data_IF_130648284881
#
_entry.id   IF_130648284881
#
_cell.length_a   1.000
_cell.length_b   1.000
_cell.length_c   1.000
_cell.angle_alpha   90.00
_cell.angle_beta   90.00
_cell.angle_gamma   90.00
#
_symmetry.space_group_name_H-M   'P 1'
#
loop_
_entity.id
_entity.type
_entity.pdbx_description
1 polymer ?
#
# COMPACT_ATOMS: atom_id res chain seq x y z
N UNK A 1 6.60 -10.87 -15.71
CA UNK A 1 7.67 -10.40 -14.88
C UNK A 1 7.66 -11.07 -13.79
N UNK A 2 9.10 -11.36 -13.13
CA UNK A 2 9.64 -11.38 -12.01
C UNK A 2 9.56 -10.71 -11.01
N UNK A 3 8.43 -10.91 -10.18
CA UNK A 3 8.11 -9.86 -9.29
C UNK A 3 7.89 -10.98 -8.03
N UNK A 4 7.73 -10.22 -6.83
CA UNK A 4 7.35 -11.14 -5.75
C UNK A 4 6.30 -10.73 -5.35
N UNK A 5 5.41 -9.81 -5.46
CA UNK A 5 4.18 -9.19 -5.34
C UNK A 5 3.49 -8.23 -6.37
N UNK A 6 2.02 -8.22 -6.24
CA UNK A 6 1.42 -7.05 -7.41
C UNK A 6 0.44 -6.66 -6.05
N UNK A 7 0.15 -5.59 -6.78
CA UNK A 7 -0.53 -4.67 -6.05
C UNK A 7 -1.68 -4.26 -6.73
N UNK A 8 -2.92 -4.72 -6.22
CA UNK A 8 -3.91 -4.74 -7.61
C UNK A 8 -4.74 -3.31 -6.72
N UNK A 9 -5.10 -2.40 -7.37
CA UNK A 9 -5.39 -0.99 -7.81
C UNK A 9 -6.98 -0.57 -7.71
N UNK A 10 -7.83 -0.19 -6.81
CA UNK A 10 -8.99 0.05 -6.77
C UNK A 10 -9.40 1.31 -6.06
N UNK A 11 -8.33 2.33 -5.96
CA UNK A 11 -8.17 3.83 -5.60
C UNK A 11 -7.65 4.51 -6.81
N UNK A 12 -6.73 5.32 -6.63
CA UNK A 12 -6.46 6.22 -6.99
C UNK A 12 -6.16 5.92 -8.74
N UNK A 13 -5.58 4.76 -9.25
CA UNK A 13 -5.79 3.95 -10.64
C UNK A 13 -6.95 4.43 -11.28
N UNK A 14 -8.23 3.86 -10.35
CA UNK A 14 -9.78 3.73 -11.08
C UNK A 14 -10.30 5.04 -11.30
N UNK A 15 -11.27 5.78 -12.36
CA UNK A 15 -12.06 6.94 -12.45
C UNK A 15 -13.13 6.70 -11.58
N UNK A 16 -13.68 7.36 -10.72
CA UNK A 16 -15.05 7.46 -9.77
C UNK A 16 -15.74 6.47 -9.89
N UNK A 17 -16.62 6.56 -11.59
CA UNK A 17 -17.56 5.97 -12.43
C UNK A 17 -16.94 4.23 -12.20
N UNK A 18 -15.84 3.96 -12.56
CA UNK A 18 -15.37 3.16 -12.83
C UNK A 18 -15.54 2.34 -11.27
N UNK A 19 -15.48 3.02 -10.28
CA UNK A 19 -14.98 1.86 -9.33
C UNK A 19 -15.44 0.44 -9.09
N UNK A 20 -17.17 0.71 -9.24
CA UNK A 20 -17.80 -0.53 -9.18
C UNK A 20 -17.52 -1.79 -10.25
N UNK A 21 -17.44 -1.31 -11.01
CA UNK A 21 -16.26 -2.14 -12.34
C UNK A 21 -15.73 -2.65 -12.30
N UNK A 22 -14.07 -1.81 -11.70
CA UNK A 22 -13.24 -2.46 -11.76
C UNK A 22 -12.91 -3.28 -10.82
N UNK A 23 -13.87 -3.32 -9.40
CA UNK A 23 -14.03 -4.42 -8.21
C UNK A 23 -14.24 -5.36 -8.86
N UNK A 24 -15.49 -5.47 -9.70
CA UNK A 24 -15.81 -6.51 -10.39
C UNK A 24 -14.99 -7.43 -11.12
N UNK A 25 -13.99 -6.78 -11.81
CA UNK A 25 -13.25 -6.93 -12.89
C UNK A 25 -12.04 -8.08 -12.05
N UNK A 26 -11.36 -7.26 -10.86
CA UNK A 26 -10.86 -7.51 -9.89
C UNK A 26 -10.71 -8.66 -9.38
N UNK A 27 -11.80 -8.81 -8.86
CA UNK A 27 -12.33 -10.07 -8.22
C UNK A 27 -12.52 -11.39 -9.12
N UNK A 28 -13.01 -11.02 -10.17
CA UNK A 28 -12.93 -12.02 -11.12
C UNK A 28 -11.99 -12.74 -11.70
N UNK A 29 -10.65 -11.60 -12.02
CA UNK A 29 -9.10 -12.32 -12.27
C UNK A 29 -8.59 -12.52 -11.11
N UNK A 30 -8.96 -12.52 -10.09
CA UNK A 30 -8.39 -12.97 -8.93
C UNK A 30 -8.89 -14.87 -8.53
N UNK A 31 -9.86 -14.60 -8.82
CA UNK A 31 -10.51 -15.85 -8.53
C UNK A 31 -9.99 -16.96 -9.82
N UNK A 32 -9.41 -16.72 -10.81
CA UNK A 32 -9.52 -17.18 -12.08
C UNK A 32 -7.92 -17.51 -11.58
N UNK A 33 -7.03 -16.94 -10.80
CA UNK A 33 -6.22 -17.17 -10.23
C UNK A 33 -4.56 -16.59 -11.42
N UNK A 34 -3.79 -17.80 -11.31
CA UNK A 34 -2.77 -17.74 -12.60
C UNK A 34 -1.56 -16.64 -11.84
N UNK A 35 -1.48 -16.48 -10.66
CA UNK A 35 -0.30 -15.07 -10.21
C UNK A 35 0.93 -16.52 -9.79
N UNK A 36 0.65 -17.61 -9.57
CA UNK A 36 1.96 -17.99 -8.83
C UNK A 36 2.05 -18.13 -7.41
N UNK A 37 3.41 -18.16 -6.96
CA UNK A 37 3.84 -17.42 -5.85
C UNK A 37 3.50 -16.02 -5.29
N UNK A 38 3.24 -15.64 -6.53
CA UNK A 38 3.76 -14.00 -5.71
C UNK A 38 2.32 -13.82 -4.95
N UNK A 39 2.65 -12.58 -3.79
CA UNK A 39 2.06 -12.03 -3.00
C UNK A 39 0.91 -10.92 -3.16
N UNK A 40 -0.20 -11.14 -3.42
CA UNK A 40 -1.21 -10.75 -3.65
C UNK A 40 -1.76 -9.22 -3.03
N UNK A 41 -1.54 -8.58 -3.11
CA UNK A 41 -1.82 -7.26 -2.38
C UNK A 41 -3.22 -6.41 -3.08
N UNK A 42 -4.20 -6.22 -2.00
CA UNK A 42 -5.33 -5.39 -2.79
C UNK A 42 -5.24 -3.83 -2.22
N UNK A 43 -4.77 -2.88 -3.15
CA UNK A 43 -5.42 -1.32 -2.39
C UNK A 43 -6.23 -1.09 -3.09
N UNK A 44 -7.65 -0.50 -1.20
CA UNK A 44 -8.81 -0.62 -1.30
C UNK A 44 -9.03 1.23 -1.25
N UNK A 45 -10.07 1.77 -1.25
CA UNK A 45 -10.71 3.28 -1.09
C UNK A 45 -10.27 3.25 0.12
N UNK A 46 -10.11 5.20 0.58
CA UNK A 46 -9.82 4.93 2.03
C UNK A 46 -11.27 4.76 2.61
N UNK A 47 -11.08 4.43 4.11
CA UNK A 47 -12.26 4.20 4.52
C UNK A 47 -13.51 5.03 5.27
N UNK A 48 -12.90 6.59 4.95
CA UNK A 48 -14.10 7.84 4.38
C UNK A 48 -14.44 8.31 3.23
N UNK A 49 -14.32 6.80 2.35
CA UNK A 49 -15.05 7.14 0.77
C UNK A 49 -16.00 6.29 0.92
N UNK A 50 -17.14 6.53 -0.03
CA UNK A 50 -18.54 5.64 -0.38
C UNK A 50 -17.81 4.17 -0.67
N UNK A 51 -16.93 4.43 -0.92
CA UNK A 51 -16.54 2.30 -1.51
C UNK A 51 -15.77 1.64 -0.85
N UNK A 52 -15.43 2.46 0.49
CA UNK A 52 -14.47 1.19 1.00
C UNK A 52 -15.31 -0.12 1.86
N UNK A 53 -16.71 -0.04 2.19
CA UNK A 53 -17.28 -0.66 2.53
C UNK A 53 -17.73 -1.75 1.64
N UNK A 54 -17.77 -1.57 0.09
CA UNK A 54 -18.16 -1.94 -0.96
C UNK A 54 -16.99 -3.22 -1.26
N UNK A 55 -15.74 -2.67 -1.53
CA UNK A 55 -14.27 -3.18 -1.56
C UNK A 55 -13.65 -4.13 -0.57
N UNK A 56 -14.20 -4.08 0.93
CA UNK A 56 -13.94 -4.91 1.64
C UNK A 56 -14.63 -5.91 1.50
N UNK A 57 -15.90 -5.91 1.04
CA UNK A 57 -17.17 -7.14 1.15
C UNK A 57 -16.62 -7.82 -0.19
N UNK A 58 -16.22 -7.11 -1.10
CA UNK A 58 -16.23 -7.73 -2.48
C UNK A 58 -14.84 -8.90 -2.41
N UNK A 59 -13.67 -8.37 -1.68
CA UNK A 59 -12.23 -9.15 -2.04
C UNK A 59 -11.77 -9.36 -0.74
N UNK A 60 -13.07 -10.03 -0.05
CA UNK A 60 -13.33 -11.39 1.22
C UNK A 60 -13.64 -12.50 0.49
N UNK A 61 -14.01 -12.36 -0.82
CA UNK A 61 -14.33 -13.78 -1.35
C UNK A 61 -13.13 -14.27 -1.64
N UNK A 62 -11.82 -13.45 -2.11
CA UNK A 62 -10.41 -13.67 -2.88
C UNK A 62 -9.38 -13.88 -1.61
N UNK A 63 -9.66 -13.63 -0.52
CA UNK A 63 -8.95 -13.83 0.40
C UNK A 63 -7.78 -13.57 0.34
N UNK A 64 -7.21 -12.35 -0.04
CA UNK A 64 -6.38 -11.60 -0.29
C UNK A 64 -4.93 -11.78 0.77
N UNK A 65 -3.87 -12.51 0.16
CA UNK A 65 -2.69 -12.18 1.32
C UNK A 65 -2.61 -10.46 2.02
N UNK A 66 -2.72 -9.52 1.96
CA UNK A 66 -2.82 -8.36 2.38
C UNK A 66 -3.71 -7.64 1.92
N UNK A 67 -4.22 -6.40 2.41
CA UNK A 67 -5.24 -5.12 2.38
C UNK A 67 -4.05 -3.93 2.13
N UNK A 68 -4.37 -3.11 1.62
CA UNK A 68 -3.40 -2.10 1.36
C UNK A 68 -4.24 -0.67 1.96
N UNK A 69 -4.28 -0.39 2.91
CA UNK A 69 -4.78 1.16 3.15
C UNK A 69 -3.86 2.17 2.71
N UNK A 70 -4.94 3.31 1.82
CA UNK A 70 -4.38 4.46 1.69
C UNK A 70 -4.05 5.17 2.99
N UNK A 71 -3.62 6.49 2.52
CA UNK A 71 -3.34 7.93 3.91
C UNK A 71 -3.83 7.50 5.04
N UNK A 72 -2.76 6.58 5.48
CA UNK A 72 -2.95 6.30 6.43
C UNK A 72 -1.86 6.93 7.47
N UNK A 73 -3.10 7.96 8.38
CA UNK A 73 -2.50 9.04 9.60
C UNK A 73 -1.89 8.84 10.92
N UNK A 74 -2.45 7.35 11.42
CA UNK A 74 -2.20 6.72 12.84
C UNK A 74 -2.61 5.19 13.01
N UNK A 75 -2.34 4.47 13.78
CA UNK A 75 -3.16 2.73 14.12
C UNK A 75 -3.81 3.02 14.35
N UNK A 76 -4.65 4.62 15.18
CA UNK A 76 -6.11 3.81 14.95
C UNK A 76 -7.03 3.77 14.02
N UNK A 77 -6.52 3.98 12.41
CA UNK A 77 -6.82 3.58 11.00
C UNK A 77 -6.91 2.50 10.53
N UNK A 78 -5.79 1.64 10.87
CA UNK A 78 -5.52 0.13 10.52
C UNK A 78 -6.36 -0.61 11.31
N UNK A 79 -6.66 -0.57 13.19
CA UNK A 79 -7.91 -0.96 13.86
C UNK A 79 -8.90 -0.73 13.10
N UNK A 80 -9.35 0.54 12.77
CA UNK A 80 -10.76 0.81 11.98
C UNK A 80 -10.91 -0.62 10.69
N UNK A 81 -10.07 -0.91 10.55
CA UNK A 81 -9.99 -1.67 9.29
C UNK A 81 -10.08 -2.75 9.79
N UNK A 82 -9.28 -3.48 10.05
CA UNK A 82 -9.07 -4.44 11.35
C UNK A 82 -10.99 -4.87 11.49
N UNK A 83 -11.13 -4.07 12.37
CA UNK A 83 -12.69 -4.50 13.06
C UNK A 83 -13.79 -3.98 11.84
N UNK A 84 -13.30 -3.15 10.50
CA UNK A 84 -14.45 -3.87 9.54
C UNK A 84 -14.13 -5.34 8.69
N UNK A 85 -12.74 -5.76 8.74
CA UNK A 85 -12.50 -6.81 8.40
C UNK A 85 -12.97 -8.44 9.23
N UNK A 86 -13.03 -7.93 10.13
CA UNK A 86 -13.44 -9.03 11.37
C UNK A 86 -14.99 -9.41 11.37
N UNK A 87 -15.75 -8.66 10.51
CA UNK A 87 -16.79 -9.04 10.44
C UNK A 87 -17.28 -9.73 8.81
N UNK A 88 -16.17 -9.91 7.85
CA UNK A 88 -16.42 -10.79 7.12
C UNK A 88 -15.51 -11.88 6.91
N UNK A 89 -16.04 -12.85 6.67
CA UNK A 89 -15.23 -14.30 6.38
C UNK A 89 -14.54 -13.96 5.35
N UNK A 90 -13.15 -15.01 5.48
CA UNK A 90 -11.79 -14.86 4.59
C UNK A 90 -10.91 -13.53 4.75
N UNK A 91 -10.70 -13.38 5.67
CA UNK A 91 -10.03 -11.99 5.92
C UNK A 91 -9.05 -12.61 7.34
N UNK A 92 -9.24 -14.24 7.98
CA UNK A 92 -8.82 -14.58 8.65
C UNK A 92 -7.02 -14.57 8.63
N UNK A 93 -6.47 -14.71 7.59
CA UNK A 93 -4.92 -15.05 7.61
C UNK A 93 -4.96 -13.32 6.70
N UNK A 94 -5.39 -12.66 5.85
CA UNK A 94 -5.21 -11.67 5.35
C UNK A 94 -4.32 -10.13 6.63
N UNK A 95 -3.37 -9.95 6.15
CA UNK A 95 -2.98 -8.83 6.60
C UNK A 95 -2.91 -7.86 6.32
N UNK A 96 -2.71 -5.99 7.13
CA UNK A 96 -2.74 -5.07 6.73
C UNK A 96 -1.77 -4.59 6.28
N UNK A 97 -1.70 -3.78 4.96
CA UNK A 97 -0.71 -3.36 4.84
C UNK A 97 -1.26 -1.38 4.98
N UNK A 98 -0.28 -0.42 5.22
CA UNK A 98 0.01 1.10 5.38
C UNK A 98 0.33 1.51 3.93
N UNK A 99 -0.09 2.43 3.33
CA UNK A 99 0.51 3.31 2.38
C UNK A 99 0.83 4.42 2.87
N UNK A 100 2.19 5.14 3.25
CA UNK A 100 2.84 6.36 3.57
C UNK A 100 2.75 7.07 2.52
N UNK A 101 2.32 7.79 2.59
CA UNK A 101 2.35 8.45 2.18
C UNK A 101 1.52 10.18 2.47
N UNK A 102 1.36 10.48 3.50
CA UNK A 102 1.17 11.75 4.58
C UNK A 102 2.20 11.90 5.31
N UNK A 103 2.30 13.23 5.43
CA UNK A 103 3.71 13.66 5.87
C UNK A 103 2.75 13.24 8.27
N UNK A 104 1.65 13.13 8.10
CA UNK A 104 1.08 12.15 9.62
C UNK A 104 1.64 11.10 9.73
N UNK A 105 1.19 10.43 9.14
CA UNK A 105 1.32 8.88 8.56
C UNK A 105 3.17 9.03 8.51
N UNK A 106 3.80 9.67 8.30
CA UNK A 106 5.46 9.32 8.25
C UNK A 106 5.62 9.44 9.71
N UNK A 107 5.15 10.68 10.60
CA UNK A 107 5.07 11.11 11.66
C UNK A 107 5.21 9.72 12.85
N UNK A 108 4.27 9.43 12.71
CA UNK A 108 3.08 8.46 13.49
C UNK A 108 3.75 7.21 12.70
N UNK A 109 4.79 6.95 11.64
CA UNK A 109 4.97 5.51 11.86
C UNK A 109 5.74 4.23 12.17
N UNK A 110 5.89 4.83 13.46
CA UNK A 110 6.45 3.55 14.31
C UNK A 110 5.21 3.17 15.24
N UNK A 111 3.89 3.91 15.57
CA UNK A 111 2.88 3.69 15.80
C UNK A 111 1.70 2.89 15.13
N UNK A 112 2.04 3.03 13.74
CA UNK A 112 1.19 2.37 12.86
C UNK A 112 1.69 0.96 12.45
N UNK A 113 3.41 0.75 12.36
CA UNK A 113 4.26 -0.17 12.28
C UNK A 113 3.38 -1.26 13.76
N UNK A 114 3.29 -0.61 14.86
CA UNK A 114 3.27 -1.75 16.09
C UNK A 114 1.89 -1.98 15.68
N UNK A 115 0.53 -1.51 15.09
CA UNK A 115 -0.59 -1.87 15.18
C UNK A 115 -1.21 -3.38 14.91
N UNK A 116 -2.08 -3.57 15.30
CA UNK A 116 -2.09 -5.41 15.21
C UNK A 116 -2.68 -5.25 13.53
N UNK A 117 -2.15 -6.70 13.19
CA UNK A 117 -2.35 -7.12 11.96
C UNK A 117 -1.49 -6.21 10.76
N UNK A 118 -0.61 -5.62 11.54
CA UNK A 118 0.13 -4.88 10.56
C UNK A 118 1.17 -6.15 9.49
N UNK A 119 1.43 -6.06 8.37
CA UNK A 119 2.21 -7.44 7.53
C UNK A 119 3.07 -6.19 7.11
N UNK A 120 2.76 -4.92 6.74
CA UNK A 120 3.86 -4.06 5.56
C UNK A 120 3.82 -2.68 5.48
N UNK A 121 4.77 -1.47 4.58
CA UNK A 121 3.97 -0.11 4.42
C UNK A 121 4.77 -0.23 3.29
N UNK A 122 3.92 0.43 2.36
CA UNK A 122 4.49 0.93 0.98
C UNK A 122 4.95 1.97 0.84
N UNK A 123 5.95 2.98 0.49
CA UNK A 123 6.19 4.10 0.25
C UNK A 123 5.27 5.37 -0.67
N UNK A 124 3.92 5.62 -0.31
CA UNK A 124 3.58 6.89 -1.23
C UNK A 124 4.01 7.76 -1.62
N UNK A 125 5.50 7.59 -2.64
CA UNK A 125 6.40 8.36 -2.67
C UNK A 125 5.63 9.99 -3.43
N UNK A 126 4.71 9.66 -4.65
CA UNK A 126 3.98 10.89 -5.37
C UNK A 126 3.10 11.79 -4.34
N UNK A 127 2.38 11.45 -3.61
CA UNK A 127 1.31 12.38 -2.60
C UNK A 127 2.12 12.29 -1.67
N UNK A 128 3.25 12.00 -0.84
CA UNK A 128 4.15 12.67 0.22
C UNK A 128 5.02 13.81 -0.82
N UNK A 129 4.92 13.81 -1.63
CA UNK A 129 5.57 15.15 -1.87
C UNK A 129 4.83 15.97 -2.49
N UNK A 130 3.61 15.83 -2.71
CA UNK A 130 2.80 16.61 -3.41
C UNK A 130 2.20 17.41 -1.90
N UNK A 131 2.24 16.45 -0.72
CA UNK A 131 1.79 16.76 0.33
C UNK A 131 2.56 18.00 1.39
N UNK A 132 4.12 17.77 1.04
CA UNK A 132 4.62 18.24 1.45
C UNK A 132 5.40 19.70 0.62
N UNK A 133 5.12 19.51 -0.56
CA UNK A 133 5.22 20.58 -1.57
C UNK A 133 6.16 20.75 -2.04
N UNK A 134 7.11 19.69 -2.28
CA UNK A 134 8.09 19.77 -2.76
C UNK A 134 8.16 19.58 -4.35
N UNK A 135 9.90 19.37 -4.80
CA UNK A 135 10.23 18.97 -6.19
C UNK A 135 10.63 17.98 -6.09
N UNK A 136 10.24 16.36 -7.51
CA UNK A 136 10.60 15.72 -7.85
C UNK A 136 12.31 15.58 -7.82
N UNK A 137 13.15 15.37 -7.38
CA UNK A 137 14.72 15.02 -7.97
C UNK A 137 14.95 13.80 -7.62
N UNK A 138 15.80 13.23 -8.34
CA UNK A 138 16.35 12.34 -9.04
C UNK A 138 16.94 10.89 -7.71
N UNK A 139 17.93 11.93 -6.85
CA UNK A 139 18.09 11.83 -5.75
C UNK A 139 17.00 11.80 -4.47
N UNK A 140 16.35 11.66 -4.93
CA UNK A 140 15.14 12.01 -3.58
C UNK A 140 15.41 12.56 -2.42
N UNK A 141 16.54 13.82 -2.43
CA UNK A 141 16.65 14.34 -1.50
C UNK A 141 15.81 14.88 -0.31
N UNK A 142 14.87 15.56 -1.37
CA UNK A 142 13.18 15.95 -0.22
C UNK A 142 12.67 15.03 0.58
N UNK A 143 12.79 13.12 0.21
CA UNK A 143 12.24 12.39 0.70
C UNK A 143 12.73 11.37 1.81
N UNK A 144 14.21 11.70 1.61
CA UNK A 144 15.22 10.70 2.44
C UNK A 144 15.04 10.36 3.62
N UNK A 145 14.64 11.38 4.50
CA UNK A 145 14.19 11.35 5.81
C UNK A 145 13.15 10.95 6.33
N UNK A 146 11.91 10.88 5.48
CA UNK A 146 10.47 10.19 5.52
C UNK A 146 10.81 8.77 5.67
N UNK A 147 11.65 8.51 4.03
CA UNK A 147 11.78 7.10 3.77
C UNK A 147 12.76 6.68 4.77
N UNK A 148 13.85 6.60 5.72
CA UNK A 148 14.86 6.69 6.60
C UNK A 148 13.57 6.56 7.53
N UNK A 149 13.32 7.48 8.10
CA UNK A 149 11.94 6.99 9.17
C UNK A 149 11.30 5.66 8.95
N UNK A 150 10.29 5.72 8.08
CA UNK A 150 9.80 4.29 7.73
C UNK A 150 10.34 3.46 7.46
N UNK A 151 11.41 2.75 7.40
CA UNK A 151 12.23 1.84 6.97
C UNK A 151 12.84 1.60 8.54
N UNK A 152 13.34 2.43 9.10
CA UNK A 152 13.30 2.42 11.02
C UNK A 152 12.08 1.60 11.62
N UNK A 153 10.59 1.95 11.11
CA UNK A 153 9.88 1.99 12.05
C UNK A 153 9.50 0.67 11.41
N UNK A 154 9.30 0.25 10.19
CA UNK A 154 9.17 -1.24 9.42
C UNK A 154 10.08 -2.21 10.32
N UNK A 155 11.61 -1.97 10.51
CA UNK A 155 12.55 -3.03 10.64
C UNK A 155 12.08 -3.06 12.39
N UNK A 156 11.84 -1.95 12.88
CA UNK A 156 11.28 -2.35 14.80
C UNK A 156 10.48 -2.97 14.89
N UNK A 157 9.77 -3.14 14.24
CA UNK A 157 8.34 -4.22 14.25
C UNK A 157 8.33 -5.18 13.91
N UNK A 158 9.56 -5.16 12.52
CA UNK A 158 9.76 -6.60 11.98
C UNK A 158 8.64 -6.92 10.51
N UNK A 159 8.18 -5.71 10.49
CA UNK A 159 7.31 -5.72 9.03
C UNK A 159 8.23 -5.30 8.08
N UNK A 160 7.56 -5.74 6.54
CA UNK A 160 8.21 -5.55 5.26
C UNK A 160 7.57 -3.64 5.03
N UNK A 161 8.86 -3.40 4.46
CA UNK A 161 8.71 -2.40 3.47
C UNK A 161 8.87 -2.18 2.13
N UNK A 162 8.14 -1.58 1.68
CA UNK A 162 8.21 -1.60 -0.21
C UNK A 162 8.45 -0.06 -0.49
N UNK A 163 9.59 0.35 -1.32
CA UNK A 163 9.64 1.40 -1.90
C UNK A 163 8.31 2.02 -2.65
N UNK A 164 8.68 3.32 -3.13
CA UNK A 164 7.98 3.96 -3.76
C UNK A 164 7.78 3.69 -5.23
N UNK A 165 6.74 3.86 -6.43
CA UNK A 165 6.62 3.91 -7.52
C UNK A 165 7.61 4.53 -8.60
N UNK A 166 8.48 3.86 -9.47
CA UNK A 166 9.35 4.41 -9.91
C UNK A 166 8.74 5.08 -11.73
N UNK A 167 7.91 6.21 -11.84
CA UNK A 167 6.84 6.90 -12.73
C UNK A 167 8.06 6.75 -13.98
N UNK A 168 9.35 6.70 -14.10
CA UNK A 168 9.86 6.81 -15.26
C UNK A 168 9.94 5.22 -16.06
N UNK A 169 9.00 4.45 -16.34
CA UNK A 169 8.83 3.30 -16.72
C UNK A 169 9.82 2.76 -18.08
N UNK A 170 10.13 3.56 -18.48
CA UNK A 170 10.94 3.57 -19.94
C UNK A 170 12.31 4.02 -19.08
N UNK A 171 12.72 4.04 -18.55
CA UNK A 171 14.14 4.67 -18.01
C UNK A 171 14.67 3.22 -17.23
N UNK A 172 14.65 2.66 -17.47
CA UNK A 172 15.88 1.02 -16.67
C UNK A 172 16.81 2.05 -15.78
N UNK A 173 17.64 2.34 -15.94
CA UNK A 173 19.17 2.99 -15.73
C UNK A 173 18.49 3.99 -14.07
N UNK A 174 17.76 4.83 -14.20
CA UNK A 174 17.09 5.43 -13.38
C UNK A 174 16.87 4.39 -12.63
N UNK A 175 15.58 3.74 -13.14
CA UNK A 175 15.41 2.38 -11.91
C UNK A 175 16.22 1.83 -11.33
N UNK A 176 17.35 1.20 -11.86
CA UNK A 176 18.20 0.66 -11.05
C UNK A 176 19.25 1.55 -10.30
N UNK A 177 19.49 2.98 -9.92
CA UNK A 177 20.05 3.77 -9.37
C UNK A 177 19.11 3.94 -7.97
N UNK A 178 17.60 3.97 -8.29
CA UNK A 178 16.66 4.18 -7.10
C UNK A 178 16.17 3.00 -6.77
N UNK A 179 16.15 1.62 -6.98
CA UNK A 179 15.95 0.39 -6.55
C UNK A 179 17.23 0.19 -5.72
N UNK A 180 18.67 0.48 -6.03
CA UNK A 180 19.78 0.49 -4.95
C UNK A 180 19.79 1.17 -4.31
N UNK A 181 19.45 2.22 -4.28
CA UNK A 181 19.19 3.47 -3.02
C UNK A 181 18.29 3.11 -1.83
N UNK A 182 17.37 2.18 -2.34
CA UNK A 182 15.69 1.54 -1.33
C UNK A 182 16.73 0.56 -0.85
N UNK A 183 17.17 -0.47 -2.12
CA UNK A 183 17.94 -1.50 -0.90
C UNK A 183 19.57 -1.49 0.45
N UNK A 184 19.87 -0.19 0.01
CA UNK A 184 21.47 0.65 0.84
C UNK A 184 20.76 1.33 1.90
N UNK A 185 19.23 1.12 1.84
CA UNK A 185 18.74 1.95 2.82
C UNK A 185 17.74 1.05 4.05
#
# INVERSE_FOLDING_TARGET
>A
MPVDSIIFDLEDAVALEEKASARAVLVAHLLEGGYGSRSQIIRINGLDTPWAAEDIAAIAEVRPEAVLLPKVDNAQMIAELGAVMDRHEGFENTQIWAMMETPRGILNAAEIADAPRMGGMVMGTNDLAKDLNTRFDPARAPLLAALGHCVLAAKAAGIVIVDGVYNAFKDEAGLQVEASQGRDM
#
